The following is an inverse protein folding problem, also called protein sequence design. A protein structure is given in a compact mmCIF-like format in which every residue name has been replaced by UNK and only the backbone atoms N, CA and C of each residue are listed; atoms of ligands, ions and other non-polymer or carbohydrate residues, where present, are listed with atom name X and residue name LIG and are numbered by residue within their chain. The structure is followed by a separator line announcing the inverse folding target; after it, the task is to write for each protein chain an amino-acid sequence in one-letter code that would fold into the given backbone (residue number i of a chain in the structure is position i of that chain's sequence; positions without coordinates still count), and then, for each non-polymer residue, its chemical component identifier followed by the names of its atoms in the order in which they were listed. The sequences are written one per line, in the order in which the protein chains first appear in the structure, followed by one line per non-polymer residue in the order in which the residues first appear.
data_IF_655189065675
#
_entry.id   IF_655189065675
#
_cell.length_a   1.000
_cell.length_b   1.000
_cell.length_c   1.000
_cell.angle_alpha   90.00
_cell.angle_beta   90.00
_cell.angle_gamma   90.00
#
_symmetry.space_group_name_H-M   'P 1'
#
loop_
_entity.id
_entity.type
_entity.pdbx_description
1 polymer ?
#
# COMPACT_ATOMS: atom_id res chain seq x y z
N UNK A 1 24.75 5.78 22.66
CA UNK A 1 23.86 6.93 22.73
C UNK A 1 24.79 7.70 21.96
N UNK A 2 24.64 7.63 20.66
CA UNK A 2 24.84 8.85 19.52
C UNK A 2 23.79 9.57 18.72
N UNK A 3 23.46 10.66 19.42
CA UNK A 3 22.25 11.61 18.95
C UNK A 3 22.77 11.66 17.28
N UNK A 4 22.17 10.91 16.37
CA UNK A 4 22.30 11.12 15.26
C UNK A 4 21.33 12.07 14.48
N UNK A 5 20.90 13.27 15.15
CA UNK A 5 20.70 14.84 14.50
C UNK A 5 21.00 14.71 13.32
N UNK A 6 19.86 13.64 12.37
CA UNK A 6 19.84 13.79 11.01
C UNK A 6 19.13 15.82 10.76
N UNK A 7 20.48 15.90 10.42
CA UNK A 7 20.25 17.88 9.95
C UNK A 7 19.48 17.93 8.97
N UNK A 8 18.07 18.99 9.64
CA UNK A 8 16.82 19.00 8.71
C UNK A 8 17.48 19.68 7.44
N UNK A 9 16.90 19.42 6.28
CA UNK A 9 17.17 19.70 5.12
C UNK A 9 16.74 20.93 4.92
N UNK A 10 17.47 21.60 3.95
CA UNK A 10 16.83 23.16 3.95
C UNK A 10 15.97 23.36 2.99
N UNK A 11 15.36 22.36 2.22
CA UNK A 11 14.37 22.23 1.49
C UNK A 11 13.17 21.70 1.94
N UNK A 12 13.16 21.08 2.70
CA UNK A 12 12.01 20.31 3.28
C UNK A 12 11.71 20.71 4.79
N UNK A 13 10.78 21.44 5.19
CA UNK A 13 10.59 22.00 6.60
C UNK A 13 9.38 20.52 7.47
N UNK A 14 9.94 20.45 8.37
CA UNK A 14 9.41 19.38 9.27
C UNK A 14 7.79 19.17 9.27
N UNK A 15 7.12 20.50 9.10
CA UNK A 15 5.83 20.77 9.51
C UNK A 15 5.38 20.71 7.61
N UNK A 16 6.05 20.69 6.70
CA UNK A 16 5.49 20.93 5.51
C UNK A 16 4.70 19.54 5.03
N UNK A 17 3.56 19.68 4.70
CA UNK A 17 2.72 18.75 4.10
C UNK A 17 2.38 18.06 2.70
N UNK A 18 2.77 16.92 2.72
CA UNK A 18 3.19 16.03 1.04
C UNK A 18 1.49 15.26 0.91
N UNK A 19 1.12 15.28 0.03
CA UNK A 19 0.03 14.04 -0.53
C UNK A 19 0.76 12.63 -0.67
N UNK A 20 0.20 11.82 0.39
CA UNK A 20 0.70 10.96 0.12
C UNK A 20 -0.71 9.58 -0.96
N UNK A 21 -2.15 9.80 0.20
CA UNK A 21 -3.16 9.48 -0.73
C UNK A 21 -3.54 10.50 -1.69
N UNK A 22 -4.05 10.18 -2.45
CA UNK A 22 -5.44 11.29 -3.40
C UNK A 22 -6.47 10.85 -2.52
N UNK A 23 -7.62 11.50 -3.41
CA UNK A 23 -8.71 11.67 -3.22
C UNK A 23 -9.23 10.35 -3.65
N UNK A 24 -9.42 9.77 -4.96
CA UNK A 24 -9.63 8.72 -5.36
C UNK A 24 -9.26 7.59 -4.36
N UNK A 25 -8.18 7.36 -4.43
CA UNK A 25 -7.51 6.34 -3.58
C UNK A 25 -7.86 5.94 -2.58
N UNK A 26 -8.79 7.33 -1.71
CA UNK A 26 -9.11 7.02 -0.09
C UNK A 26 -10.58 6.60 -0.43
N UNK A 27 -11.41 7.07 -1.09
CA UNK A 27 -12.56 6.81 -1.64
C UNK A 27 -12.35 5.46 -1.59
N UNK A 28 -11.66 4.80 -2.60
CA UNK A 28 -11.64 3.34 -2.81
C UNK A 28 -11.54 2.91 -1.63
N UNK A 29 -10.38 3.06 -1.22
CA UNK A 29 -10.17 2.40 0.58
C UNK A 29 -11.28 2.66 1.71
N UNK A 30 -11.69 3.27 1.07
CA UNK A 30 -13.29 3.99 2.70
C UNK A 30 -14.41 2.76 1.67
N UNK A 31 -14.71 2.76 0.77
CA UNK A 31 -15.16 1.65 -0.03
C UNK A 31 -15.20 0.07 0.27
N UNK A 32 -13.73 -0.20 0.48
CA UNK A 32 -13.53 -1.39 0.75
C UNK A 32 -13.17 -1.97 1.94
N UNK A 33 -13.25 -0.56 2.88
CA UNK A 33 -13.67 -1.04 4.03
C UNK A 33 -14.80 -1.36 4.24
N UNK A 34 -15.85 -0.49 4.00
CA UNK A 34 -17.77 -0.74 4.31
C UNK A 34 -17.88 -1.88 3.84
N UNK A 35 -17.61 -2.59 2.48
CA UNK A 35 -17.62 -3.17 1.53
C UNK A 35 -17.44 -5.27 2.87
N UNK A 36 -16.62 -4.83 2.97
CA UNK A 36 -15.19 -5.50 3.37
C UNK A 36 -16.19 -6.45 5.28
N UNK A 37 -15.82 -5.36 6.10
CA UNK A 37 -16.71 -4.98 6.98
C UNK A 37 -18.36 -5.61 7.30
N UNK A 38 -18.87 -5.54 6.35
CA UNK A 38 -20.41 -5.85 5.80
C UNK A 38 -20.28 -6.86 5.81
N UNK A 39 -19.67 -7.72 4.49
CA UNK A 39 -19.04 -9.39 3.92
C UNK A 39 -18.53 -10.02 5.32
N UNK A 40 -17.79 -9.53 6.05
CA UNK A 40 -17.40 -10.75 7.36
C UNK A 40 -18.14 -10.41 8.22
N UNK A 41 -18.82 -9.16 8.87
CA UNK A 41 -20.09 -9.42 9.86
C UNK A 41 -21.17 -10.42 9.05
N UNK A 42 -21.84 -10.35 7.47
CA UNK A 42 -22.81 -11.66 7.12
C UNK A 42 -22.13 -12.53 7.19
N UNK A 43 -20.93 -12.66 6.54
CA UNK A 43 -20.82 -14.36 6.05
C UNK A 43 -20.31 -15.05 7.37
N UNK A 44 -19.50 -14.47 8.54
CA UNK A 44 -18.81 -15.59 9.42
C UNK A 44 -19.93 -16.48 10.00
N UNK A 45 -20.98 -15.58 10.57
CA UNK A 45 -22.29 -16.24 10.75
C UNK A 45 -22.39 -17.98 9.97
N UNK A 46 -22.30 -17.93 8.79
CA UNK A 46 -22.09 -18.90 7.71
C UNK A 46 -21.07 -19.94 8.14
N UNK A 47 -19.81 -19.39 7.99
CA UNK A 47 -18.93 -20.48 8.85
C UNK A 47 -18.21 -21.12 9.84
N UNK A 48 -19.23 -19.96 11.52
CA UNK A 48 -19.26 -20.32 12.66
C UNK A 48 -20.73 -20.54 13.29
N UNK A 49 -21.59 -21.05 12.70
CA UNK A 49 -23.20 -21.07 13.08
C UNK A 49 -22.84 -20.76 14.75
N UNK A 50 -22.05 -21.77 15.07
CA UNK A 50 -22.16 -21.91 16.62
C UNK A 50 -21.96 -21.06 17.92
N UNK A 51 -21.63 -20.17 17.24
CA UNK A 51 -21.04 -18.93 18.15
C UNK A 51 -22.25 -17.61 18.67
N UNK A 52 -22.37 -17.72 20.22
CA UNK A 52 -23.77 -17.34 20.41
C UNK A 52 -23.54 -15.78 20.36
N UNK A 53 -22.58 -15.57 19.89
CA UNK A 53 -22.36 -13.63 19.49
C UNK A 53 -23.35 -13.34 18.01
N UNK A 54 -23.36 -14.12 17.56
CA UNK A 54 -24.50 -13.89 16.11
C UNK A 54 -25.84 -13.53 16.73
N UNK A 55 -26.32 -14.33 17.93
CA UNK A 55 -27.65 -14.43 18.52
C UNK A 55 -28.09 -13.20 19.01
N UNK A 56 -27.01 -12.99 19.60
CA UNK A 56 -26.94 -11.91 20.92
C UNK A 56 -26.96 -10.32 20.39
N UNK A 57 -26.37 -10.25 18.91
CA UNK A 57 -25.97 -9.33 18.21
C UNK A 57 -27.02 -9.36 17.29
N UNK A 58 -28.26 -10.34 17.07
CA UNK A 58 -29.41 -10.12 15.94
C UNK A 58 -29.30 -10.86 14.78
N UNK A 59 -27.81 -11.41 14.28
CA UNK A 59 -27.51 -11.99 13.30
C UNK A 59 -27.24 -13.45 13.16
N UNK A 60 -28.04 -14.25 14.02
CA UNK A 60 -28.54 -15.77 13.95
C UNK A 60 -29.38 -15.96 12.73
N UNK A 61 -30.27 -17.26 12.72
CA UNK A 61 -30.57 -18.23 11.86
C UNK A 61 -31.46 -16.72 11.42
N UNK A 62 -32.81 -16.40 12.46
CA UNK A 62 -34.11 -15.51 12.03
C UNK A 62 -33.73 -14.30 11.03
N UNK A 63 -32.40 -14.04 10.67
CA UNK A 63 -32.11 -12.98 9.94
C UNK A 63 -30.88 -13.39 8.69
N UNK A 64 -31.32 -14.72 8.37
CA UNK A 64 -30.42 -15.65 7.40
C UNK A 64 -31.05 -14.48 5.86
N UNK A 65 -32.37 -13.96 5.90
CA UNK A 65 -32.73 -13.70 4.54
C UNK A 65 -32.29 -12.09 4.80
N UNK A 66 -31.84 -11.66 5.65
CA UNK A 66 -31.74 -10.21 5.86
C UNK A 66 -30.16 -10.53 5.04
N UNK A 67 -29.33 -11.72 6.09
CA UNK A 67 -28.06 -11.44 6.20
C UNK A 67 -27.89 -11.61 4.93
N UNK A 68 -28.47 -12.42 3.94
CA UNK A 68 -27.81 -13.01 2.53
C UNK A 68 -28.23 -11.56 1.54
N UNK A 69 -29.25 -11.25 1.82
CA UNK A 69 -29.21 -9.98 0.93
C UNK A 69 -28.15 -8.98 1.72
N UNK A 70 -28.09 -8.19 2.27
CA UNK A 70 -26.96 -7.36 2.66
C UNK A 70 -25.22 -7.62 2.20
N UNK A 71 -25.07 -9.53 2.85
CA UNK A 71 -24.18 -10.05 1.87
C UNK A 71 -23.92 -10.08 0.64
N UNK A 72 -24.97 -10.06 -0.18
CA UNK A 72 -24.90 -9.84 -1.79
C UNK A 72 -24.73 -8.19 -2.33
N UNK A 73 -25.25 -7.39 -1.49
CA UNK A 73 -25.20 -6.15 -1.49
C UNK A 73 -23.65 -5.95 -1.39
N UNK A 74 -23.19 -6.16 -0.23
CA UNK A 74 -21.80 -5.38 0.01
C UNK A 74 -20.44 -6.81 -1.04
N UNK A 75 -21.12 -7.47 -1.68
CA UNK A 75 -20.56 -8.37 -3.02
C UNK A 75 -20.62 -7.68 -3.81
N UNK A 76 -21.70 -7.36 -4.26
CA UNK A 76 -21.52 -6.07 -5.62
C UNK A 76 -20.72 -4.82 -5.21
N UNK A 77 -20.63 -4.28 -3.96
CA UNK A 77 -20.29 -2.65 -3.76
C UNK A 77 -18.51 -3.24 -3.76
N UNK A 78 -18.20 -4.51 -3.47
CA UNK A 78 -16.41 -4.79 -3.89
C UNK A 78 -16.67 -5.17 -5.15
N UNK A 79 -17.13 -6.03 -5.77
CA UNK A 79 -16.53 -5.75 -7.35
C UNK A 79 -16.87 -4.65 -7.40
N UNK A 80 -17.72 -3.42 -7.68
CA UNK A 80 -17.82 -2.70 -8.27
C UNK A 80 -16.41 -1.24 -7.90
N UNK A 81 -16.15 -1.89 -6.77
CA UNK A 81 -14.97 -1.13 -6.16
C UNK A 81 -13.23 -1.72 -6.92
N UNK A 82 -13.53 -3.41 -6.85
CA UNK A 82 -12.09 -3.84 -7.75
C UNK A 82 -12.38 -3.50 -9.21
N UNK A 83 -13.14 -3.20 -9.91
CA UNK A 83 -13.67 -2.63 -11.01
C UNK A 83 -13.43 -1.20 -11.00
N UNK A 84 -13.68 -0.44 -10.06
CA UNK A 84 -13.19 1.27 -10.23
C UNK A 84 -11.60 1.19 -10.27
N UNK A 85 -10.77 0.04 -9.04
CA UNK A 85 -9.52 0.20 -8.60
C UNK A 85 -8.73 -0.27 -10.65
N UNK A 86 -9.37 -1.15 -10.87
CA UNK A 86 -8.79 -1.52 -12.26
C UNK A 86 -8.75 -0.39 -13.30
N UNK A 87 -9.86 0.00 -13.25
CA UNK A 87 -10.11 1.29 -14.47
C UNK A 87 -9.17 2.18 -13.92
N UNK A 88 -9.24 3.19 -13.01
CA UNK A 88 -8.28 3.97 -12.42
C UNK A 88 -6.38 3.61 -12.98
N UNK A 89 -6.30 2.65 -12.33
CA UNK A 89 -5.10 1.71 -12.68
C UNK A 89 -4.67 2.11 -14.20
N UNK A 90 -5.82 1.47 -15.20
CA UNK A 90 -5.56 1.54 -16.47
C UNK A 90 -5.91 3.17 -17.53
N UNK A 91 -6.51 3.54 -16.85
CA UNK A 91 -7.27 4.60 -17.59
C UNK A 91 -6.70 6.06 -16.91
N UNK A 92 -5.60 6.23 -15.87
CA UNK A 92 -5.28 7.37 -15.27
C UNK A 92 -3.88 7.11 -15.43
N UNK A 93 -3.36 8.07 -15.49
CA UNK A 93 -1.72 8.27 -15.55
C UNK A 93 -1.34 8.20 -14.16
N UNK A 94 -2.02 8.74 -12.94
CA UNK A 94 -1.98 8.69 -11.53
C UNK A 94 -2.10 7.27 -10.78
N UNK A 95 -3.15 6.48 -11.91
CA UNK A 95 -3.34 5.12 -11.02
C UNK A 95 -2.05 4.20 -11.40
N UNK A 96 -1.83 4.20 -12.56
CA UNK A 96 -0.86 3.72 -13.58
C UNK A 96 0.79 3.84 -13.05
N UNK A 97 0.72 5.27 -12.54
CA UNK A 97 2.30 5.14 -11.51
C UNK A 97 2.09 4.70 -10.01
N UNK A 98 0.99 4.83 -9.44
CA UNK A 98 0.73 4.36 -8.16
C UNK A 98 0.67 2.67 -8.41
N UNK A 99 0.13 1.66 -9.40
CA UNK A 99 0.46 0.25 -9.33
C UNK A 99 1.78 0.00 -10.23
N UNK A 100 2.54 0.76 -10.54
CA UNK A 100 4.10 0.51 -10.60
C UNK A 100 4.91 0.73 -9.68
N UNK A 101 4.50 1.40 -8.86
CA UNK A 101 5.44 1.97 -7.44
C UNK A 101 4.92 0.91 -6.91
N UNK A 102 3.84 0.45 -6.17
CA UNK A 102 3.17 -0.94 -6.11
C UNK A 102 3.57 -2.06 -6.33
N UNK A 103 3.96 -2.78 -7.48
CA UNK A 103 4.92 -3.60 -7.77
C UNK A 103 6.10 -3.93 -7.26
N UNK A 104 5.94 -5.48 -6.61
CA UNK A 104 7.34 -5.72 -6.10
C UNK A 104 8.64 -5.48 -6.83
N UNK A 105 9.76 -4.93 -6.54
CA UNK A 105 11.07 -5.30 -6.82
C UNK A 105 12.02 -6.48 -6.13
N UNK A 106 13.28 -6.30 -6.78
CA UNK A 106 13.71 -7.23 -6.13
C UNK A 106 14.47 -6.50 -5.03
N UNK A 107 14.65 -5.34 -4.78
CA UNK A 107 14.54 -4.19 -3.60
C UNK A 107 13.88 -4.45 -2.91
N UNK A 108 12.91 -4.78 -2.68
CA UNK A 108 11.60 -4.78 -1.70
C UNK A 108 12.04 -6.49 -0.77
N UNK A 109 12.52 -7.36 -1.50
CA UNK A 109 13.25 -8.98 -1.06
C UNK A 109 14.26 -8.30 0.11
N UNK A 110 14.92 -7.59 -0.71
CA UNK A 110 16.37 -7.29 0.29
C UNK A 110 16.06 -6.28 1.41
N UNK A 111 15.60 -5.41 1.15
CA UNK A 111 14.71 -4.56 2.15
C UNK A 111 14.02 -5.55 3.68
N UNK A 112 13.52 -6.40 3.05
CA UNK A 112 12.88 -7.20 4.55
C UNK A 112 13.94 -8.62 4.79
N UNK A 113 14.71 -8.57 4.04
CA UNK A 113 15.62 -9.21 4.79
C UNK A 113 16.59 -8.58 5.47
N UNK A 114 16.96 -7.08 5.11
CA UNK A 114 17.21 -6.05 5.86
C UNK A 114 16.39 -5.84 7.69
N UNK A 115 15.19 -5.70 7.25
CA UNK A 115 14.26 -5.56 8.39
C UNK A 115 14.31 -6.74 9.37
N UNK A 116 14.04 -7.48 9.05
CA UNK A 116 14.20 -8.74 9.71
C UNK A 116 15.37 -8.75 10.42
N UNK A 117 16.99 -9.14 9.84
CA UNK A 117 18.10 -8.78 10.28
C UNK A 117 18.26 -8.26 11.33
N UNK A 118 17.59 -6.33 11.14
CA UNK A 118 17.50 -4.97 11.99
C UNK A 118 16.90 -5.56 12.99
N UNK A 119 15.71 -6.32 13.10
CA UNK A 119 15.05 -6.27 14.35
C UNK A 119 15.35 -7.60 15.31
N UNK A 120 15.99 -8.35 14.46
CA UNK A 120 16.53 -9.76 15.10
C UNK A 120 17.89 -9.50 15.88
N UNK A 121 18.08 -8.40 15.93
CA UNK A 121 19.94 -8.26 16.24
C UNK A 121 20.51 -8.50 15.56
N UNK A 122 20.39 -9.61 14.48
CA UNK A 122 21.88 -10.19 13.96
C UNK A 122 22.96 -9.64 13.34
N UNK A 123 23.18 -8.23 13.32
CA UNK A 123 24.32 -7.69 12.73
C UNK A 123 25.14 -7.19 14.32
N UNK A 124 24.53 -7.17 15.37
CA UNK A 124 24.67 -6.76 16.55
C UNK A 124 25.60 -8.21 16.95
N UNK A 125 24.87 -8.98 16.93
CA UNK A 125 25.24 -10.41 17.49
C UNK A 125 26.48 -11.19 16.64
N UNK A 126 26.48 -10.86 15.19
CA UNK A 126 27.42 -11.76 14.24
C UNK A 126 28.73 -10.32 14.44
N UNK A 127 28.58 -9.38 14.87
CA UNK A 127 29.97 -8.38 15.08
C UNK A 127 30.19 -8.82 16.51
N UNK A 128 29.34 -8.85 17.40
CA UNK A 128 30.23 -8.99 18.61
C UNK A 128 30.98 -10.63 18.64
N UNK A 129 30.68 -11.31 17.99
CA UNK A 129 30.71 -12.64 18.10
C UNK A 129 32.76 -13.13 16.98
N UNK A 130 33.08 -11.90 16.57
CA UNK A 130 34.17 -11.20 15.97
C UNK A 130 34.88 -12.23 14.48
N UNK A 131 34.31 -13.50 14.85
CA UNK A 131 34.53 -14.35 13.64
C UNK A 131 34.01 -14.01 12.29
N UNK A 132 33.12 -13.06 11.66
CA UNK A 132 32.33 -13.16 10.83
C UNK A 132 32.93 -11.24 10.58
N UNK A 133 33.63 -10.59 11.38
CA UNK A 133 34.13 -9.37 10.90
C UNK A 133 34.67 -8.94 9.68
N UNK A 134 35.70 -9.51 9.46
CA UNK A 134 36.28 -9.10 8.43
C UNK A 134 35.29 -9.49 7.19
N UNK A 135 34.54 -10.29 6.87
CA UNK A 135 33.97 -11.25 6.20
C UNK A 135 32.20 -9.78 5.54
N UNK A 136 31.94 -8.93 6.88
CA UNK A 136 31.20 -8.30 6.87
C UNK A 136 31.33 -6.64 6.31
N UNK A 137 32.95 -6.76 7.02
CA UNK A 137 33.29 -5.81 6.82
C UNK A 137 33.85 -5.14 4.99
N UNK A 138 33.96 -6.39 4.41
CA UNK A 138 33.64 -6.13 3.00
C UNK A 138 32.79 -6.17 2.07
N UNK A 139 31.51 -6.04 2.72
CA UNK A 139 30.16 -6.42 1.87
C UNK A 139 29.39 -5.39 2.67
N UNK A 140 29.58 -4.09 2.15
CA UNK A 140 28.17 -3.19 3.33
C UNK A 140 27.29 -3.13 3.06
N UNK A 141 26.58 -3.81 2.17
CA UNK A 141 25.55 -4.28 2.17
C UNK A 141 24.83 -5.42 3.04
N UNK A 142 25.41 -5.79 3.80
CA UNK A 142 24.69 -7.08 5.15
C UNK A 142 25.15 -6.23 6.71
N UNK A 143 25.09 -5.41 6.40
CA UNK A 143 25.11 -4.02 7.28
C UNK A 143 23.98 -3.28 7.98
N UNK A 144 22.68 -4.27 8.80
CA UNK A 144 21.33 -4.27 9.26
C UNK A 144 21.95 -3.17 10.45
N UNK A 145 22.23 -2.42 10.36
CA UNK A 145 22.62 -0.94 11.24
C UNK A 145 21.49 -0.38 11.61
N UNK A 146 21.12 -0.19 10.34
CA UNK A 146 19.59 1.20 9.97
C UNK A 146 18.71 0.33 9.67
N UNK A 147 17.39 0.54 9.59
CA UNK A 147 16.12 0.59 9.11
C UNK A 147 16.55 0.59 7.54
N UNK A 148 15.94 -0.11 6.79
CA UNK A 148 16.09 -0.12 5.58
C UNK A 148 15.63 1.51 5.16
N UNK A 149 16.17 1.51 3.84
CA UNK A 149 15.45 3.33 3.32
C UNK A 149 14.70 2.93 2.46
N UNK A 150 13.55 3.47 3.12
CA UNK A 150 12.14 3.08 2.00
C UNK A 150 11.70 3.88 1.65
N UNK A 151 11.30 3.66 0.21
CA UNK A 151 10.94 4.75 -0.81
C UNK A 151 9.35 4.86 -0.64
N UNK A 152 8.67 5.54 -1.75
CA UNK A 152 7.50 5.78 -1.09
C UNK A 152 6.23 5.02 -0.43
N UNK A 153 6.43 3.32 -1.06
CA UNK A 153 6.03 2.75 -0.56
C UNK A 153 7.07 1.68 -0.01
N UNK A 154 6.99 0.97 1.35
CA UNK A 154 7.74 -0.24 1.33
C UNK A 154 7.03 -1.25 1.38
N UNK A 155 8.12 -2.32 1.36
CA UNK A 155 7.38 -3.75 1.18
C UNK A 155 6.42 -4.07 1.55
N UNK A 156 6.24 -3.97 3.34
CA UNK A 156 4.55 -4.63 3.85
C UNK A 156 3.00 -4.16 3.19
N UNK A 157 3.37 -2.33 2.60
CA UNK A 157 2.40 -1.53 2.14
C UNK A 157 2.50 -2.30 1.06
N UNK A 158 3.36 -2.97 -0.11
CA UNK A 158 3.27 -3.68 -0.98
C UNK A 158 2.53 -5.19 -0.70
N UNK A 159 2.92 -5.59 -0.30
CA UNK A 159 2.48 -7.80 0.16
C UNK A 159 1.10 -7.04 0.47
N UNK A 160 0.68 -6.18 1.31
CA UNK A 160 -0.68 -6.11 1.25
C UNK A 160 -1.40 -5.57 0.51
N UNK A 161 -1.38 -4.65 -0.58
CA UNK A 161 -1.54 -4.45 -1.75
C UNK A 161 -1.93 -5.55 -2.65
N UNK A 162 -0.75 -6.43 -2.80
CA UNK A 162 -1.00 -7.97 -3.58
C UNK A 162 -1.69 -8.45 -2.88
N UNK A 163 -1.61 -9.28 -1.48
CA UNK A 163 -2.79 -9.97 -1.12
C UNK A 163 -4.37 -9.47 -1.01
N UNK A 164 -4.21 -8.15 -0.99
CA UNK A 164 -5.47 -7.59 -1.48
C UNK A 164 -6.26 -8.07 -2.64
N UNK A 165 -5.41 -7.88 -4.07
CA UNK A 165 -5.46 -7.99 -5.10
C UNK A 165 -6.18 -9.67 -5.31
N UNK A 166 -5.01 -10.05 -4.66
CA UNK A 166 -5.26 -11.71 -5.20
C UNK A 166 -6.26 -12.18 -4.16
N UNK A 167 -6.96 -11.96 -3.16
CA UNK A 167 -8.01 -12.27 -2.13
C UNK A 167 -9.29 -11.86 -2.57
N UNK A 168 -9.14 -10.71 -3.51
CA UNK A 168 -10.36 -9.71 -3.98
C UNK A 168 -10.75 -10.98 -5.05
N UNK A 169 -9.81 -11.38 -5.81
CA UNK A 169 -10.03 -12.26 -7.19
C UNK A 169 -10.56 -13.54 -6.83
N UNK A 170 -10.15 -13.67 -5.37
CA UNK A 170 -10.19 -15.99 -4.79
C UNK A 170 -12.17 -15.28 -4.49
N UNK A 171 -12.27 -14.25 -3.80
CA UNK A 171 -13.92 -14.06 -3.02
C UNK A 171 -14.60 -13.48 -4.15
N UNK A 172 -14.27 -12.96 -4.97
CA UNK A 172 -15.33 -12.72 -6.13
C UNK A 172 -15.56 -13.76 -7.17
N UNK A 173 -14.55 -14.40 -7.48
CA UNK A 173 -14.85 -15.45 -8.24
C UNK A 173 -15.64 -16.91 -7.27
N UNK A 174 -14.95 -17.08 -6.48
CA UNK A 174 -15.80 -17.94 -5.36
C UNK A 174 -16.96 -17.92 -5.21
N UNK A 175 -17.44 -16.02 -4.90
CA UNK A 175 -18.66 -16.07 -4.20
C UNK A 175 -19.79 -15.51 -5.49
N UNK A 176 -19.18 -15.38 -7.01
CA UNK A 176 -20.06 -15.51 -7.77
C UNK A 176 -20.37 -16.69 -8.03
N UNK A 177 -19.85 -18.13 -8.00
CA UNK A 177 -19.78 -19.21 -8.07
C UNK A 177 -20.76 -20.05 -7.17
N UNK A 178 -20.93 -19.40 -5.85
CA UNK A 178 -22.08 -19.41 -4.60
C UNK A 178 -23.59 -18.80 -4.42
N UNK A 179 -23.30 -17.79 -5.53
CA UNK A 179 -24.60 -17.11 -5.47
C UNK A 179 -25.37 -17.61 -6.39
N UNK A 180 -24.18 -17.86 -7.65
CA UNK A 180 -24.92 -18.26 -9.11
C UNK A 180 -25.12 -19.68 -8.72
N UNK A 181 -25.31 -20.54 -7.75
CA UNK A 181 -25.02 -21.98 -7.57
C UNK A 181 -25.84 -22.90 -8.41
N UNK A 182 -26.98 -23.09 -8.98
CA UNK A 182 -27.10 -23.64 -10.22
C UNK A 182 -26.73 -23.57 -11.39
N UNK A 183 -26.39 -22.30 -11.89
CA UNK A 183 -25.45 -22.28 -13.28
C UNK A 183 -24.17 -22.38 -12.98
N UNK A 184 -23.24 -22.29 -11.65
CA UNK A 184 -22.10 -23.26 -11.55
C UNK A 184 -22.66 -24.75 -11.43
N UNK A 185 -23.29 -25.12 -10.78
CA UNK A 185 -22.98 -26.65 -10.75
C UNK A 185 -23.61 -27.63 -12.22
N UNK A 186 -24.04 -26.91 -13.07
CA UNK A 186 -24.25 -26.80 -14.47
C UNK A 186 -22.95 -27.32 -14.95
N UNK A 187 -22.10 -26.49 -14.32
CA UNK A 187 -20.39 -26.45 -15.32
C UNK A 187 -19.22 -27.44 -15.01
N UNK A 188 -19.78 -27.44 -13.39
CA UNK A 188 -19.05 -27.88 -12.49
C UNK A 188 -19.34 -29.18 -11.63
N UNK A 189 -18.23 -30.06 -11.43
CA UNK A 189 -19.05 -31.25 -10.97
C UNK A 189 -19.19 -31.23 -8.74
N UNK A 190 -19.71 -31.83 -8.47
CA UNK A 190 -20.25 -31.41 -6.71
C UNK A 190 -18.46 -31.38 -6.23
N UNK A 191 -17.72 -31.94 -6.40
CA UNK A 191 -16.34 -31.78 -5.47
C UNK A 191 -15.56 -30.85 -5.46
N UNK A 192 -15.96 -30.31 -7.07
CA UNK A 192 -15.48 -28.74 -7.16
C UNK A 192 -15.75 -27.59 -6.61
N UNK A 193 -17.37 -27.79 -6.50
CA UNK A 193 -18.15 -26.84 -6.03
C UNK A 193 -18.08 -27.18 -4.18
N UNK A 194 -18.04 -28.21 -3.73
CA UNK A 194 -17.35 -27.77 -2.15
C UNK A 194 -16.29 -27.42 -1.76
N UNK A 195 -14.95 -27.96 -2.77
CA UNK A 195 -13.54 -26.54 -2.76
C UNK A 195 -13.88 -25.60 -3.02
N UNK A 196 -14.85 -24.94 -4.12
CA UNK A 196 -15.30 -23.71 -3.92
C UNK A 196 -15.94 -22.98 -2.64
N UNK A 197 -16.77 -23.39 -1.97
CA UNK A 197 -16.99 -23.49 -0.54
C UNK A 197 -16.22 -23.29 0.45
N UNK A 198 -15.14 -24.33 0.46
CA UNK A 198 -13.78 -24.59 1.41
C UNK A 198 -13.25 -23.07 1.09
N UNK A 199 -12.58 -22.64 -0.09
CA UNK A 199 -11.87 -21.69 -0.60
C UNK A 199 -12.00 -20.54 -0.49
N UNK A 200 -13.73 -20.41 -0.20
CA UNK A 200 -14.41 -18.89 0.18
C UNK A 200 -14.47 -18.83 1.78
N UNK A 201 -14.66 -19.89 2.36
CA UNK A 201 -14.43 -19.81 3.82
C UNK A 201 -13.38 -19.64 4.66
N UNK A 202 -12.17 -20.13 3.99
CA UNK A 202 -10.82 -20.05 4.73
C UNK A 202 -10.39 -19.12 4.14
N UNK A 203 -10.36 -18.78 2.67
CA UNK A 203 -9.81 -17.05 2.26
C UNK A 203 -10.66 -15.24 3.23
N UNK A 204 -11.86 -15.78 3.24
CA UNK A 204 -12.62 -14.62 4.16
C UNK A 204 -11.76 -14.52 6.00
N UNK A 205 -11.56 -16.37 6.01
CA UNK A 205 -11.11 -16.15 7.36
C UNK A 205 -9.59 -15.73 7.39
N UNK A 206 -9.02 -15.81 6.60
CA UNK A 206 -7.54 -15.85 6.73
C UNK A 206 -7.43 -14.09 6.29
N UNK A 207 -8.48 -13.39 5.25
CA UNK A 207 -8.66 -11.95 5.29
C UNK A 207 -8.86 -11.31 6.33
N UNK A 208 -9.51 -11.60 7.26
CA UNK A 208 -9.68 -11.15 8.19
C UNK A 208 -8.98 -10.88 9.47
N UNK A 209 -8.54 -12.36 9.78
CA UNK A 209 -7.07 -11.90 10.74
C UNK A 209 -6.17 -11.68 9.82
N UNK A 210 -5.79 -11.20 8.34
CA UNK A 210 -4.82 -10.20 8.18
C UNK A 210 -5.05 -8.70 8.41
N UNK A 211 -6.34 -8.54 7.92
CA UNK A 211 -6.58 -7.36 8.45
C UNK A 211 -7.14 -6.57 9.59
N UNK A 212 -7.11 -7.42 10.70
CA UNK A 212 -7.38 -7.51 12.40
C UNK A 212 -6.24 -7.59 12.99
N UNK A 213 -5.30 -8.52 12.97
CA UNK A 213 -4.09 -8.67 13.32
C UNK A 213 -2.95 -7.60 12.81
N UNK A 214 -2.21 -7.97 11.49
CA UNK A 214 -1.32 -7.55 10.88
C UNK A 214 -2.27 -5.70 10.62
N UNK A 215 -2.94 -5.65 9.89
CA UNK A 215 -3.38 -4.50 9.11
C UNK A 215 -3.67 -2.93 10.31
N UNK A 216 -4.10 -3.48 11.14
CA UNK A 216 -4.77 -2.76 12.25
C UNK A 216 -3.51 -2.69 13.22
N UNK A 217 -2.58 -3.83 12.86
CA UNK A 217 -1.75 -3.24 13.71
C UNK A 217 -0.37 -2.19 13.20
N UNK A 218 -0.06 -2.48 11.89
CA UNK A 218 0.79 -1.50 11.25
C UNK A 218 -0.03 -0.15 11.27
N UNK A 219 -1.42 0.12 11.26
CA UNK A 219 -1.90 1.32 10.92
C UNK A 219 -2.16 2.17 12.61
N UNK A 220 -2.43 1.60 13.64
CA UNK A 220 -2.97 1.90 14.66
C UNK A 220 -2.02 1.16 16.14
N UNK A 221 -1.97 0.20 16.08
CA UNK A 221 -1.32 -0.46 17.35
C UNK A 221 0.26 0.06 17.24
N UNK A 222 0.76 0.27 16.25
CA UNK A 222 2.16 0.73 16.24
C UNK A 222 2.68 1.46 16.78
N UNK A 223 3.89 1.24 18.20
CA UNK A 223 4.11 2.82 18.28
C UNK A 223 4.37 4.01 18.12
N UNK A 224 4.77 4.18 16.43
CA UNK A 224 5.19 5.28 15.55
C UNK A 224 4.11 5.84 15.02
N UNK A 225 2.87 4.79 15.02
CA UNK A 225 1.17 5.34 14.24
C UNK A 225 0.50 5.59 14.88
N UNK A 226 0.15 5.18 16.28
CA UNK A 226 -0.39 5.33 17.33
C UNK A 226 -0.65 6.61 17.91
N UNK A 227 -2.02 6.62 18.07
CA UNK A 227 -2.86 6.33 18.24
C UNK A 227 -3.46 5.75 17.01
N UNK A 228 -3.18 6.66 15.75
CA UNK A 228 -4.12 6.10 14.32
C UNK A 228 -3.30 7.11 13.40
N UNK A 229 -2.76 5.96 12.49
CA UNK A 229 -2.24 6.66 11.18
C UNK A 229 -3.09 7.66 10.12
N UNK A 230 -3.63 9.01 10.39
CA UNK A 230 -4.29 9.55 9.77
C UNK A 230 -4.49 9.81 7.88
N UNK A 231 -3.54 9.38 7.41
CA UNK A 231 -3.04 9.27 6.13
C UNK A 231 -4.12 8.69 5.47
N UNK A 232 -5.47 7.86 5.56
CA UNK A 232 -5.91 7.00 5.23
C UNK A 232 -7.63 8.07 4.88
N UNK A 233 -7.41 8.67 6.42
CA UNK A 233 -8.94 10.34 6.05
C UNK A 233 -8.02 11.46 5.54
N UNK A 234 -6.98 12.23 5.39
CA UNK A 234 -6.39 13.53 4.99
C UNK A 234 -5.53 13.44 3.64
N UNK A 235 -5.34 12.02 4.02
CA UNK A 235 -4.19 11.77 2.69
C UNK A 235 -2.78 12.28 2.63
N UNK A 236 -2.50 12.88 4.04
CA UNK A 236 -1.25 13.92 3.99
C UNK A 236 -0.24 13.04 5.07
N UNK A 237 0.64 13.65 4.84
CA UNK A 237 1.76 13.41 5.33
C UNK A 237 2.50 14.29 5.70
N UNK A 238 3.49 15.00 7.09
CA UNK A 238 4.15 15.59 7.07
C UNK A 238 6.02 15.43 6.52
N UNK A 239 6.56 16.28 6.73
CA UNK A 239 7.71 16.31 6.45
C UNK A 239 8.93 15.53 7.36
N UNK A 240 8.56 15.48 9.06
CA UNK A 240 9.35 15.00 9.50
C UNK A 240 8.72 13.33 9.83
N UNK A 241 7.48 12.96 9.73
CA UNK A 241 7.10 11.74 9.45
C UNK A 241 7.65 11.23 8.21
N UNK A 242 7.49 12.07 7.04
CA UNK A 242 8.20 11.42 5.97
C UNK A 242 9.72 11.25 6.22
N UNK A 243 10.53 11.82 6.39
CA UNK A 243 12.10 11.83 6.65
C UNK A 243 12.36 10.10 7.46
N UNK A 244 11.23 9.65 8.62
CA UNK A 244 11.33 9.00 9.47
C UNK A 244 11.14 7.67 9.26
N UNK A 245 9.61 7.91 8.46
CA UNK A 245 9.37 6.48 7.89
C UNK A 245 9.60 6.07 6.30
N UNK A 246 10.13 7.20 5.43
CA UNK A 246 10.40 6.89 3.84
C UNK A 246 11.15 7.77 3.56
N UNK A 247 12.59 7.27 4.39
CA UNK A 247 13.99 8.13 3.97
C UNK A 247 14.43 8.40 2.80
N UNK A 248 14.00 6.59 2.07
CA UNK A 248 14.55 6.93 0.36
C UNK A 248 13.43 7.51 -0.38
N UNK A 249 12.22 8.02 -0.15
CA UNK A 249 11.09 8.80 -0.91
C UNK A 249 11.47 10.84 -0.20
N UNK A 250 11.98 10.88 1.16
CA UNK A 250 12.37 11.59 1.19
C UNK A 250 13.70 12.30 0.67
N UNK A 251 14.73 11.68 0.15
CA UNK A 251 15.85 11.78 -0.83
C UNK A 251 15.89 12.05 -1.81
N UNK A 252 14.22 11.67 -2.26
CA UNK A 252 13.75 11.59 -3.62
C UNK A 252 13.14 12.82 -4.24
N UNK A 253 12.34 13.39 -2.97
CA UNK A 253 11.82 14.70 -3.19
C UNK A 253 12.99 15.98 -3.11
N UNK A 254 14.45 15.76 -2.34
CA UNK A 254 15.13 17.08 -1.89
C UNK A 254 15.75 16.63 -3.28
N UNK A 255 16.35 15.41 -4.20
CA UNK A 255 16.87 15.68 -4.86
C UNK A 255 16.48 16.32 -6.45
N UNK A 256 14.80 15.96 -6.43
CA UNK A 256 14.08 16.73 -7.63
C UNK A 256 14.19 18.27 -7.32
N UNK A 257 14.13 18.60 -6.01
CA UNK A 257 13.91 20.04 -6.02
C UNK A 257 15.25 20.99 -5.60
N UNK A 258 16.56 20.26 -5.29
CA UNK A 258 17.85 20.74 -5.97
C UNK A 258 18.52 21.09 -7.29
N UNK A 259 17.70 19.73 -8.12
CA UNK A 259 17.82 20.17 -9.82
C UNK A 259 17.21 20.84 -10.37
N UNK A 260 15.88 21.21 -9.79
CA UNK A 260 14.69 22.39 -10.55
C UNK A 260 15.49 23.52 -9.74
N UNK A 261 16.22 23.85 -8.95
CA UNK A 261 16.72 25.07 -8.52
C UNK A 261 17.92 25.10 -9.10
N UNK A 262 18.71 24.21 -9.32
CA UNK A 262 20.14 24.74 -10.27
C UNK A 262 19.54 24.80 -11.61
N UNK A 263 18.10 23.91 -12.48
CA UNK A 263 18.02 24.71 -13.26
C UNK A 263 17.39 25.88 -13.70
N UNK A 264 16.72 26.49 -12.71
CA UNK A 264 15.96 28.19 -12.00
C UNK A 264 17.53 28.78 -12.23
N UNK A 265 18.46 28.95 -11.64
CA UNK A 265 19.61 29.38 -11.47
C UNK A 265 20.57 29.43 -12.75
N UNK A 266 20.71 28.51 -13.41
CA UNK A 266 21.16 28.18 -15.06
C UNK A 266 20.97 28.79 -15.73
N UNK A 267 18.75 29.13 -15.94
CA UNK A 267 18.34 29.54 -16.56
C UNK A 267 18.41 31.47 -16.15
N UNK A 268 18.11 31.99 -14.87
CA UNK A 268 18.28 33.14 -14.59
C UNK A 268 20.04 33.90 -14.68
N UNK A 269 20.98 32.94 -14.72
CA UNK A 269 21.76 32.96 -15.48
C UNK A 269 21.97 33.61 -16.89
N UNK A 270 21.83 32.28 -17.89
CA UNK A 270 21.79 32.34 -19.10
C UNK A 270 20.58 33.49 -19.51
N UNK A 271 19.49 34.26 -18.56
CA UNK A 271 18.22 35.24 -19.15
C UNK A 271 19.38 37.04 -18.91
N UNK A 272 20.42 36.67 -17.99
CA UNK A 272 21.29 37.70 -17.49
C UNK A 272 22.40 38.19 -18.35
N UNK A 273 23.01 37.21 -18.86
CA UNK A 273 24.10 37.12 -20.17
C UNK A 273 23.90 37.21 -21.46
N UNK A 274 22.84 37.49 -21.45
CA UNK A 274 21.88 37.20 -22.72
C UNK A 274 22.62 39.29 -23.77
N UNK A 275 23.45 38.83 -24.62
CA UNK A 275 23.74 39.78 -25.77
C UNK A 275 22.15 40.72 -25.90
N UNK A 276 22.46 42.02 -26.21
CA UNK A 276 21.72 42.35 -26.52
C UNK A 276 20.97 42.35 -28.10
N UNK A 277 19.94 41.93 -28.86
CA UNK A 277 19.98 41.29 -29.69
C UNK A 277 19.97 39.98 -30.11
N UNK A 278 20.69 39.25 -29.28
CA UNK A 278 20.29 37.54 -29.28
C UNK A 278 19.39 36.76 -29.64
N UNK A 279 18.85 36.53 -30.53
CA UNK A 279 17.18 36.12 -30.88
C UNK A 279 17.73 33.77 -30.69
N UNK A 280 18.67 33.41 -29.78
CA UNK A 280 18.65 32.22 -29.49
C UNK A 280 18.92 31.17 -30.64
N UNK A 281 19.64 30.13 -30.86
CA UNK A 281 19.47 28.98 -32.14
C UNK A 281 18.41 28.81 -32.84
N UNK A 282 18.54 28.99 -33.79
CA UNK A 282 17.11 28.95 -34.93
C UNK A 282 16.75 27.82 -35.07
N UNK A 283 15.59 27.13 -34.55
CA UNK A 283 15.84 26.07 -34.62
C UNK A 283 14.50 25.17 -33.45
N UNK A 284 13.81 26.18 -32.12
CA UNK A 284 13.51 25.93 -31.43
C UNK A 284 11.99 26.39 -31.22
N UNK A 285 11.50 27.31 -32.14
CA UNK A 285 10.40 28.23 -32.32
C UNK A 285 9.58 27.74 -33.25
N UNK A 286 8.68 26.35 -32.74
CA UNK A 286 8.02 25.81 -33.71
C UNK A 286 7.53 25.02 -33.40
N UNK A 287 6.87 24.16 -32.18
CA UNK A 287 6.49 23.04 -32.12
C UNK A 287 5.50 23.53 -30.79
N UNK A 288 4.71 24.47 -30.98
CA UNK A 288 3.75 24.58 -30.32
C UNK A 288 2.36 25.35 -30.77
N UNK A 289 1.84 25.43 -31.58
CA UNK A 289 0.67 26.02 -32.91
C UNK A 289 0.21 25.17 -33.62
N UNK A 290 -1.06 25.10 -33.34
CA UNK A 290 -2.33 24.57 -34.29
C UNK A 290 -2.58 23.00 -34.47
N UNK A 291 -4.01 22.68 -33.98
CA UNK A 291 -4.30 21.20 -34.28
C UNK A 291 -5.27 20.74 -32.97
#
# INVERSE_FOLDING_TARGET
MSDGRHASSPFIGDDEIFVRMTLQQRLQHFLTIVTFVTLVVTGFPLIYPEWPIWSWIGLGERSFALRSLLHRIAGTGLIAASLWHVVYVMATEEGARFFREMLPKAIDIWQLVEAVGYQLGLTETLYRRGRLRGFLDRRPWWRFREPPAYGKYNWIEKFEYLAIVWGNIVMIVSGLCLWFFEAAFAIFPKPVMDIVKLVHGFEATLAFLAIVIWHMYCVHLNPEAFPMSRMWLDGKISGKLLRHHYPGWYREIEAERLEKRRLETALHWYDREKPPGWEGPRGVAGAGGEG
#
